data_IF_920553676446
#
_entry.id   IF_920553676446
#
_cell.length_a   1.000
_cell.length_b   1.000
_cell.length_c   1.000
_cell.angle_alpha   90.00
_cell.angle_beta   90.00
_cell.angle_gamma   90.00
#
_symmetry.space_group_name_H-M   'P 1'
#
loop_
_entity.id
_entity.type
_entity.pdbx_description
1 polymer ?
#
# COMPACT_ATOMS: atom_id res chain seq x y z
N UNK A 1 10.97 3.68 0.96
CA UNK A 1 9.91 3.30 0.40
C UNK A 1 8.21 4.29 0.55
N UNK A 2 7.91 4.58 1.15
CA UNK A 2 6.65 5.79 1.39
C UNK A 2 6.60 6.54 0.44
N UNK A 3 7.74 7.72 0.27
CA UNK A 3 8.11 9.15 0.24
C UNK A 3 8.01 7.97 -1.80
N UNK A 4 8.69 6.80 -1.99
CA UNK A 4 8.09 6.25 -4.12
C UNK A 4 7.32 6.39 -3.69
N UNK A 5 6.24 5.32 -3.78
CA UNK A 5 4.90 5.38 -3.51
C UNK A 5 4.14 6.64 -3.69
N UNK A 6 3.86 7.20 -2.80
CA UNK A 6 3.51 8.61 -2.93
C UNK A 6 4.23 9.26 -4.39
N UNK A 7 5.29 9.27 -4.57
CA UNK A 7 5.73 9.98 -6.08
C UNK A 7 4.81 9.28 -7.20
N UNK A 8 4.35 7.92 -6.82
CA UNK A 8 4.25 7.34 -7.96
C UNK A 8 2.57 7.72 -7.78
N UNK A 9 2.23 7.78 -7.01
CA UNK A 9 0.56 8.17 -6.68
C UNK A 9 0.54 9.63 -7.40
N UNK A 10 1.23 10.46 -7.30
CA UNK A 10 0.88 11.62 -7.48
C UNK A 10 1.58 12.12 -9.21
N UNK A 11 2.34 11.09 -9.44
CA UNK A 11 2.41 11.11 -10.90
C UNK A 11 1.59 10.61 -11.74
N UNK A 12 0.86 9.75 -11.08
CA UNK A 12 -0.38 9.37 -12.01
C UNK A 12 -1.27 10.42 -12.14
N UNK A 13 -1.78 10.76 -10.85
CA UNK A 13 -2.57 11.68 -10.76
C UNK A 13 -2.74 13.08 -11.69
N UNK A 14 -1.29 13.21 -12.10
CA UNK A 14 -0.82 14.31 -12.61
C UNK A 14 -1.34 14.09 -14.10
N UNK A 15 -0.63 12.75 -14.46
CA UNK A 15 -0.85 12.57 -15.40
C UNK A 15 -1.77 12.39 -16.49
N UNK A 16 -2.86 11.99 -15.41
CA UNK A 16 -4.81 11.56 -15.98
C UNK A 16 -4.81 13.50 -15.95
N UNK A 17 -4.41 14.15 -14.95
CA UNK A 17 -5.42 15.43 -15.46
C UNK A 17 -4.74 16.04 -16.38
N UNK A 18 -3.58 16.26 -16.65
CA UNK A 18 -2.46 16.66 -18.19
C UNK A 18 -3.12 15.55 -19.37
N UNK A 19 -3.62 14.39 -19.20
CA UNK A 19 -4.24 13.78 -19.80
C UNK A 19 -6.28 13.96 -20.67
N UNK A 20 -6.49 14.12 -19.05
CA UNK A 20 -7.69 15.28 -19.43
C UNK A 20 -8.09 16.71 -19.88
N UNK A 21 -6.99 17.37 -19.48
CA UNK A 21 -6.78 18.71 -19.39
C UNK A 21 -6.66 18.60 -21.34
N UNK A 22 -5.47 18.35 -21.72
CA UNK A 22 -5.14 17.77 -23.27
C UNK A 22 -6.68 17.46 -24.25
N UNK A 23 -7.51 16.09 -23.70
CA UNK A 23 -8.52 15.91 -24.38
C UNK A 23 -9.58 16.27 -24.11
N UNK A 24 -10.20 17.50 -22.75
CA UNK A 24 -10.86 18.63 -23.21
C UNK A 24 -10.72 20.16 -24.11
N UNK A 25 -9.31 20.66 -24.03
CA UNK A 25 -8.42 21.50 -24.95
C UNK A 25 -8.71 21.14 -26.67
N UNK A 26 -8.77 19.87 -26.84
CA UNK A 26 -8.57 19.69 -28.36
C UNK A 26 -7.15 19.76 -28.88
N UNK A 27 -7.25 19.44 -30.06
CA UNK A 27 -5.71 19.78 -30.98
C UNK A 27 -5.62 21.32 -31.26
N UNK A 28 -6.28 22.23 -31.27
CA UNK A 28 -5.68 23.72 -31.16
C UNK A 28 -5.02 24.15 -30.57
N UNK A 29 -4.45 23.52 -29.17
CA UNK A 29 -3.72 23.56 -28.35
C UNK A 29 -2.11 22.05 -28.84
N UNK A 30 -1.75 22.31 -29.39
CA UNK A 30 -0.18 21.19 -29.86
C UNK A 30 0.66 21.35 -28.39
N UNK A 31 0.58 21.92 -27.30
CA UNK A 31 1.63 21.56 -26.93
C UNK A 31 0.80 20.51 -25.99
N UNK A 32 -0.50 20.83 -25.27
CA UNK A 32 -1.38 20.12 -24.59
C UNK A 32 -1.56 18.81 -25.07
N UNK A 33 -1.52 18.44 -25.87
CA UNK A 33 -1.99 17.83 -26.99
C UNK A 33 -0.67 16.42 -26.85
N UNK A 34 0.02 16.93 -27.26
CA UNK A 34 1.29 16.04 -27.51
C UNK A 34 1.74 15.55 -26.22
N UNK A 35 1.84 16.42 -25.37
CA UNK A 35 2.12 15.81 -23.85
C UNK A 35 1.26 14.84 -22.96
N UNK A 36 -0.43 14.99 -23.71
CA UNK A 36 -0.90 14.15 -23.67
C UNK A 36 -0.94 13.07 -24.63
N UNK A 37 -0.77 12.74 -25.59
CA UNK A 37 -0.01 11.71 -26.20
C UNK A 37 0.97 10.89 -25.38
N UNK A 38 2.15 11.49 -24.80
CA UNK A 38 2.87 10.80 -23.75
C UNK A 38 2.50 10.09 -22.61
N UNK A 39 1.18 10.98 -22.10
CA UNK A 39 1.07 10.98 -20.87
C UNK A 39 -0.03 9.30 -20.84
N UNK A 40 -0.70 9.05 -22.12
CA UNK A 40 -1.29 8.18 -22.53
C UNK A 40 -0.52 6.88 -22.51
N UNK A 41 0.81 6.70 -22.56
CA UNK A 41 1.49 5.79 -22.22
C UNK A 41 2.20 5.42 -20.79
N UNK A 42 2.32 6.38 -20.72
CA UNK A 42 2.80 6.85 -19.28
C UNK A 42 2.00 5.96 -17.87
N UNK A 43 0.52 6.24 -18.49
CA UNK A 43 -0.55 6.32 -17.01
C UNK A 43 -0.50 5.17 -17.06
N UNK A 44 -0.72 4.10 -17.89
CA UNK A 44 -1.32 2.39 -17.95
C UNK A 44 0.06 1.66 -17.18
N UNK A 45 1.44 2.25 -17.53
CA UNK A 45 2.54 1.68 -17.05
C UNK A 45 2.85 1.94 -15.83
N UNK A 46 2.27 3.42 -15.13
CA UNK A 46 2.43 3.42 -14.20
C UNK A 46 1.48 2.79 -13.13
N UNK A 47 0.20 2.67 -13.84
CA UNK A 47 -1.12 1.83 -12.96
C UNK A 47 -0.24 0.19 -13.10
N UNK A 48 -0.16 -0.38 -14.21
CA UNK A 48 -0.10 -1.69 -14.07
C UNK A 48 1.12 -1.85 -12.99
N UNK A 49 2.20 -0.82 -12.51
CA UNK A 49 3.22 -1.20 -11.83
C UNK A 49 2.89 -1.14 -10.66
N UNK A 50 2.27 -0.07 -10.14
CA UNK A 50 1.24 -0.10 -8.86
C UNK A 50 0.47 -1.15 -8.41
N UNK A 51 -0.26 -1.67 -9.33
CA UNK A 51 -1.30 -3.26 -9.09
C UNK A 51 -0.42 -4.23 -8.80
N UNK A 52 0.29 -4.28 -9.98
CA UNK A 52 1.68 -5.59 -9.27
C UNK A 52 2.28 -5.41 -7.78
N UNK A 53 2.56 -3.89 -7.20
CA UNK A 53 3.07 -3.63 -5.91
C UNK A 53 2.07 -4.22 -4.96
N UNK A 54 0.37 -4.20 -5.24
CA UNK A 54 -0.46 -4.27 -4.34
C UNK A 54 -0.69 -5.71 -4.53
N UNK A 55 -0.26 -6.49 -5.19
CA UNK A 55 -0.83 -7.98 -5.58
C UNK A 55 0.68 -8.40 -4.72
N UNK A 56 2.11 -8.16 -5.32
CA UNK A 56 2.96 -8.99 -4.25
C UNK A 56 3.43 -8.49 -2.78
N UNK A 57 2.79 -7.39 -2.70
CA UNK A 57 3.05 -6.91 -1.32
C UNK A 57 4.40 -5.93 -1.16
N UNK A 58 5.04 -5.80 -2.44
CA UNK A 58 6.38 -5.35 -2.22
C UNK A 58 6.15 -3.74 -2.23
N UNK A 59 7.23 -3.63 -0.99
CA UNK A 59 6.89 -2.17 -0.21
C UNK A 59 5.85 -2.00 0.92
N UNK A 60 5.43 -2.87 1.32
CA UNK A 60 4.20 -3.13 2.52
C UNK A 60 5.53 -2.96 3.63
N UNK A 61 5.19 -1.65 4.56
CA UNK A 61 6.34 -1.55 5.74
C UNK A 61 5.68 -2.47 6.46
N UNK A 62 6.29 -3.35 7.54
CA UNK A 62 6.16 -4.03 8.72
C UNK A 62 4.90 -3.51 9.34
N UNK A 63 4.44 -2.44 9.83
CA UNK A 63 3.11 -2.10 10.25
C UNK A 63 2.07 -2.06 9.21
N UNK A 64 2.28 -2.20 8.42
CA UNK A 64 0.89 -2.16 7.66
C UNK A 64 0.52 -3.67 7.23
N UNK A 65 1.52 -4.67 7.24
CA UNK A 65 1.30 -6.06 6.94
C UNK A 65 0.81 -6.78 8.84
N UNK A 66 1.14 -6.02 9.75
CA UNK A 66 0.75 -6.26 11.13
C UNK A 66 -0.67 -5.72 11.44
N UNK A 67 -0.97 -4.41 10.40
CA UNK A 67 -2.27 -3.97 10.88
C UNK A 67 -3.30 -4.87 9.71
N UNK A 68 -2.90 -5.90 8.70
CA UNK A 68 -3.35 -6.58 7.95
C UNK A 68 -3.44 -7.94 8.66
N UNK A 69 -2.68 -7.99 9.28
CA UNK A 69 -2.44 -8.96 10.16
C UNK A 69 -3.26 -8.66 12.00
N UNK A 70 -4.00 -7.58 11.92
CA UNK A 70 -5.03 -7.61 12.71
C UNK A 70 -6.03 -8.57 13.00
N UNK A 71 -6.70 -9.79 12.13
CA UNK A 71 -7.25 -10.68 12.74
C UNK A 71 -6.50 -11.09 14.30
N UNK A 72 -7.46 -11.17 15.05
CA UNK A 72 -7.01 -11.64 16.47
C UNK A 72 -6.48 -13.16 16.35
N UNK A 73 -5.50 -13.61 15.90
CA UNK A 73 -4.94 -14.91 15.96
C UNK A 73 -5.49 -15.70 17.32
N UNK A 74 -5.85 -16.65 17.21
CA UNK A 74 -6.29 -17.70 18.35
C UNK A 74 -4.65 -17.83 18.91
N UNK A 75 -4.98 -17.81 20.43
CA UNK A 75 -3.91 -18.04 21.25
C UNK A 75 -4.04 -19.83 20.98
N UNK A 76 -2.86 -19.89 20.95
CA UNK A 76 -2.33 -21.68 20.80
C UNK A 76 -2.20 -22.48 22.08
N UNK A 77 -2.32 -22.12 23.11
CA UNK A 77 -2.74 -22.61 23.85
C UNK A 77 -4.33 -22.40 24.77
N UNK A 78 -5.12 -21.54 24.45
CA UNK A 78 -6.18 -21.43 24.93
C UNK A 78 -7.60 -20.82 24.12
N UNK A 79 -6.86 -20.91 22.92
CA UNK A 79 -7.70 -20.80 21.46
C UNK A 79 -8.45 -19.15 22.05
N UNK A 80 -8.31 -18.03 23.07
CA UNK A 80 -8.43 -16.84 23.32
C UNK A 80 -8.36 -15.99 22.35
N UNK A 81 -8.55 -15.18 21.93
CA UNK A 81 -7.91 -14.18 20.90
C UNK A 81 -6.32 -13.40 21.48
N UNK A 82 -5.78 -13.82 20.69
CA UNK A 82 -3.74 -13.13 20.78
C UNK A 82 -4.01 -11.46 21.29
N UNK A 83 -3.17 -11.27 21.80
CA UNK A 83 -2.57 -9.87 21.76
C UNK A 83 -1.91 -9.18 20.56
N UNK A 84 -2.50 -8.24 19.92
CA UNK A 84 -1.52 -7.66 17.93
C UNK A 84 -0.39 -7.97 18.42
N UNK A 85 0.44 -8.85 17.73
CA UNK A 85 1.69 -8.91 17.60
C UNK A 85 2.28 -10.19 18.17
N UNK A 86 1.32 -10.58 19.09
CA UNK A 86 1.82 -12.03 19.72
C UNK A 86 0.99 -13.28 19.15
N UNK A 87 1.67 -14.53 19.14
CA UNK A 87 1.17 -15.67 18.83
C UNK A 87 0.02 -16.22 20.34
N UNK A 88 0.00 -15.62 21.58
CA UNK A 88 -0.71 -15.74 22.92
C UNK A 88 -1.43 -14.72 23.33
N UNK A 89 -2.53 -15.11 24.34
CA UNK A 89 -3.53 -14.52 24.82
C UNK A 89 -2.68 -13.58 26.00
N UNK A 90 -3.47 -12.46 26.48
CA UNK A 90 -2.40 -11.52 27.50
C UNK A 90 -2.32 -12.33 28.97
N UNK A 91 -3.08 -13.19 29.00
CA UNK A 91 -2.89 -14.19 30.68
C UNK A 91 -1.51 -15.21 29.95
N UNK A 92 -1.34 -15.93 28.70
CA UNK A 92 -0.05 -16.30 28.91
C UNK A 92 1.02 -15.93 28.60
N UNK A 93 0.43 -14.69 27.86
CA UNK A 93 1.96 -13.52 28.10
C UNK A 93 2.39 -13.50 29.44
N UNK A 94 1.64 -13.19 29.82
CA UNK A 94 1.94 -12.87 31.79
C UNK A 94 2.64 -13.87 32.42
N UNK A 95 2.24 -14.83 32.18
CA UNK A 95 2.17 -16.77 32.69
C UNK A 95 3.90 -16.56 32.42
N UNK A 96 4.26 -16.35 30.96
CA UNK A 96 6.05 -16.35 30.37
C UNK A 96 6.64 -15.61 31.02
N UNK A 97 6.01 -13.91 31.20
CA UNK A 97 6.81 -13.10 31.58
C UNK A 97 7.52 -13.35 33.40
N UNK A 98 6.23 -14.10 34.46
CA UNK A 98 7.23 -14.22 35.56
C UNK A 98 7.66 -15.82 35.57
N UNK A 99 7.57 -16.33 34.17
CA UNK A 99 8.84 -17.69 34.02
C UNK A 99 9.75 -17.05 34.05
N UNK A 100 10.53 -16.44 33.25
CA UNK A 100 11.32 -15.88 32.83
C UNK A 100 12.27 -15.15 33.85
N UNK A 101 11.56 -14.35 34.74
CA UNK A 101 11.92 -13.79 36.22
C UNK A 101 12.53 -14.40 37.15
N UNK A 102 12.55 -15.33 37.28
CA UNK A 102 13.16 -16.70 38.33
C UNK A 102 14.51 -17.20 37.35
#
# INVERSE_FOLDING_TARGET
>A
MRKVRSTLRISLILGILVWTAGFIMGSDFTLLWSIAGLASYIVPAAAVLLLIMSLTGTGQSVQEARRKAGETLKCIECGRPSVPGSKYCRYHLDLMKDEGRR
#
